data_IF_262520013844
#
_entry.id   IF_262520013844
#
_cell.length_a   1.000
_cell.length_b   1.000
_cell.length_c   1.000
_cell.angle_alpha   90.00
_cell.angle_beta   90.00
_cell.angle_gamma   90.00
#
_symmetry.space_group_name_H-M   'P 1'
#
loop_
_entity.id
_entity.type
_entity.pdbx_description
1 polymer ?
#
# COMPACT_ATOMS: atom_id res chain seq x y z
N UNK A 1 -39.54 23.71 -40.83
CA UNK A 1 -39.95 22.48 -40.02
C UNK A 1 -38.94 21.96 -40.37
N UNK A 2 -38.31 21.06 -39.91
CA UNK A 2 -38.31 19.68 -39.64
C UNK A 2 -36.42 20.00 -39.46
N UNK A 3 -36.30 19.42 -38.39
CA UNK A 3 -35.03 19.08 -37.18
C UNK A 3 -34.84 17.23 -37.45
N UNK A 4 -33.76 17.05 -37.85
CA UNK A 4 -33.62 15.50 -37.82
C UNK A 4 -32.21 15.75 -36.76
N UNK A 5 -32.27 15.14 -35.73
CA UNK A 5 -31.24 15.06 -34.47
C UNK A 5 -30.25 13.58 -34.56
N UNK A 6 -29.60 13.21 -33.82
CA UNK A 6 -29.04 11.95 -33.22
C UNK A 6 -27.91 11.56 -34.36
N UNK A 7 -26.76 11.57 -34.33
CA UNK A 7 -25.49 11.02 -34.17
C UNK A 7 -24.80 11.29 -33.07
N UNK A 8 -24.04 10.69 -32.01
CA UNK A 8 -23.35 10.31 -31.21
C UNK A 8 -22.90 9.18 -30.64
N UNK A 9 -22.91 8.08 -30.89
CA UNK A 9 -22.19 6.67 -30.65
C UNK A 9 -20.90 7.31 -29.34
N UNK A 10 -21.06 7.64 -28.07
CA UNK A 10 -19.58 7.62 -26.91
C UNK A 10 -19.44 6.05 -26.98
N UNK A 11 -17.96 6.31 -28.11
CA UNK A 11 -16.86 4.70 -27.44
C UNK A 11 -16.75 5.05 -26.71
N UNK A 12 -17.29 4.13 -25.26
CA UNK A 12 -16.20 4.64 -23.77
C UNK A 12 -15.12 3.99 -24.50
N UNK A 13 -13.85 4.00 -24.05
CA UNK A 13 -12.75 3.36 -23.97
C UNK A 13 -12.53 3.00 -22.86
N UNK A 14 -12.35 1.91 -22.57
CA UNK A 14 -11.93 0.71 -21.69
C UNK A 14 -10.38 1.00 -21.53
N UNK A 15 -10.18 2.03 -20.70
CA UNK A 15 -8.78 1.60 -20.41
C UNK A 15 -7.70 0.65 -19.63
N UNK A 16 -7.61 -0.57 -19.93
CA UNK A 16 -6.79 -1.37 -19.75
C UNK A 16 -5.96 -0.57 -18.84
N UNK A 17 -5.97 -0.93 -17.35
CA UNK A 17 -4.53 -0.43 -16.78
C UNK A 17 -3.71 -1.71 -16.56
N UNK A 18 -2.79 -1.35 -17.55
CA UNK A 18 -1.63 -2.56 -17.25
C UNK A 18 -0.93 -2.37 -16.14
N UNK A 19 -1.00 -3.39 -15.15
CA UNK A 19 -0.61 -4.03 -13.74
C UNK A 19 1.20 -4.38 -14.48
N UNK A 20 1.71 -3.16 -14.21
CA UNK A 20 2.97 -3.17 -14.44
C UNK A 20 3.62 -4.14 -13.84
N UNK A 21 4.47 -5.37 -13.99
CA UNK A 21 5.41 -6.01 -13.01
C UNK A 21 6.40 -5.03 -12.61
N UNK A 22 6.34 -4.21 -11.71
CA UNK A 22 7.29 -3.62 -10.93
C UNK A 22 8.56 -4.45 -10.23
N UNK A 23 9.49 -4.60 -11.09
CA UNK A 23 10.76 -4.68 -10.17
C UNK A 23 10.88 -4.51 -9.19
N UNK A 24 10.27 -5.17 -7.78
CA UNK A 24 10.31 -4.30 -6.34
C UNK A 24 11.68 -4.15 -6.07
N UNK A 25 12.36 -3.21 -6.00
CA UNK A 25 13.49 -3.16 -4.73
C UNK A 25 13.59 -3.91 -3.61
N UNK A 26 14.80 -5.34 -3.89
CA UNK A 26 14.46 -6.02 -2.52
C UNK A 26 14.89 -5.31 -1.51
N UNK A 27 14.70 -4.62 -0.59
CA UNK A 27 14.70 -3.84 0.49
C UNK A 27 13.54 -2.24 1.02
N UNK A 28 12.59 -2.53 0.25
CA UNK A 28 11.39 -1.63 -0.11
C UNK A 28 10.20 -2.36 1.16
N UNK A 29 9.79 -1.31 1.67
CA UNK A 29 8.40 -1.44 2.41
C UNK A 29 7.41 -1.09 1.21
N UNK A 30 6.47 -2.21 1.33
CA UNK A 30 5.32 -2.23 1.00
C UNK A 30 3.99 -1.56 1.17
N UNK A 31 3.27 -0.26 1.31
CA UNK A 31 2.27 0.06 2.32
C UNK A 31 1.05 0.05 1.44
N UNK A 32 0.10 -0.69 1.54
CA UNK A 32 -1.36 -0.84 0.58
C UNK A 32 -1.99 -0.04 1.61
N UNK A 33 -3.16 0.50 1.10
CA UNK A 33 -4.56 0.87 1.81
C UNK A 33 -5.78 0.89 0.86
N UNK A 34 -6.42 -0.26 1.64
CA UNK A 34 -7.51 -1.08 0.98
C UNK A 34 -8.68 -0.71 1.20
N UNK A 35 -8.64 0.50 2.34
CA UNK A 35 -10.14 1.40 2.76
C UNK A 35 -10.28 2.34 2.06
N UNK A 36 -11.76 3.03 1.90
CA UNK A 36 -12.37 4.31 1.38
C UNK A 36 -11.57 5.54 2.00
N UNK A 37 -10.79 4.67 3.24
CA UNK A 37 -10.22 6.08 3.79
C UNK A 37 -8.91 6.50 3.61
N UNK A 38 -8.63 7.47 3.52
CA UNK A 38 -7.17 7.89 3.77
C UNK A 38 -6.52 7.67 4.91
N UNK A 39 -4.91 7.47 5.71
CA UNK A 39 -4.31 7.21 6.37
C UNK A 39 -3.44 7.76 6.84
N UNK A 40 -2.30 7.50 7.85
CA UNK A 40 -1.36 8.22 7.92
C UNK A 40 -0.68 7.06 8.68
N UNK A 41 0.57 6.75 7.63
CA UNK A 41 1.11 5.98 8.66
C UNK A 41 2.89 6.56 9.50
N UNK A 42 3.48 6.31 10.28
CA UNK A 42 4.70 6.69 10.87
C UNK A 42 4.81 5.70 11.49
N UNK A 43 6.48 6.07 11.02
CA UNK A 43 7.75 5.25 11.35
C UNK A 43 8.08 5.77 12.61
N UNK A 44 8.11 4.57 13.79
CA UNK A 44 8.72 5.04 15.13
C UNK A 44 10.14 5.09 15.16
N UNK A 45 10.19 6.00 15.57
CA UNK A 45 12.21 6.82 15.53
C UNK A 45 12.74 7.21 14.39
N UNK A 46 11.97 7.41 13.41
CA UNK A 46 11.80 8.80 12.68
C UNK A 46 11.11 10.16 12.27
N UNK A 47 11.20 10.61 11.64
CA UNK A 47 10.69 12.21 11.07
C UNK A 47 9.85 11.34 9.86
N UNK A 48 9.41 10.52 9.51
CA UNK A 48 9.15 9.65 8.24
C UNK A 48 7.27 9.79 8.32
N UNK A 49 7.20 10.53 7.75
CA UNK A 49 5.24 10.75 7.87
C UNK A 49 4.85 10.52 6.35
N UNK A 50 3.73 9.36 6.51
CA UNK A 50 3.21 8.74 5.09
C UNK A 50 1.96 8.98 4.84
N UNK A 51 1.61 9.68 4.33
CA UNK A 51 0.09 9.77 4.37
C UNK A 51 -0.37 9.07 2.95
N UNK A 52 -1.34 8.16 2.93
CA UNK A 52 -1.57 6.96 2.33
C UNK A 52 -2.76 7.22 1.81
N UNK A 53 -3.33 7.70 0.29
CA UNK A 53 -4.99 7.71 -0.08
C UNK A 53 -5.30 6.71 0.06
N UNK A 54 -7.22 6.99 0.04
CA UNK A 54 -7.91 5.97 -0.29
C UNK A 54 -7.46 4.96 -1.42
N UNK A 55 -7.80 3.72 -1.16
CA UNK A 55 -7.48 2.64 -2.10
C UNK A 55 -6.17 3.26 -2.91
N UNK A 56 -5.39 2.95 -2.39
CA UNK A 56 -3.32 3.42 -2.81
C UNK A 56 -2.40 2.90 -2.15
N UNK A 57 -1.67 2.35 -2.88
CA UNK A 57 -0.29 1.86 -2.72
C UNK A 57 0.69 2.73 -2.64
N UNK A 58 1.86 2.23 -2.02
CA UNK A 58 3.05 3.38 -2.15
C UNK A 58 4.39 2.12 -1.66
N UNK A 59 5.29 2.31 -2.32
CA UNK A 59 6.41 1.56 -2.05
C UNK A 59 7.42 2.65 -1.56
N UNK A 60 8.46 2.33 -0.28
CA UNK A 60 9.17 3.23 0.60
C UNK A 60 10.24 2.60 0.11
N UNK A 61 12.04 3.17 -0.31
CA UNK A 61 12.76 2.58 -0.44
C UNK A 61 13.42 2.20 0.92
N UNK A 62 14.06 1.30 0.85
CA UNK A 62 15.25 0.48 2.11
C UNK A 62 15.43 1.58 2.93
N UNK A 63 16.32 2.56 2.31
CA UNK A 63 17.28 3.50 2.62
C UNK A 63 16.87 4.91 3.59
N UNK A 64 14.95 5.19 3.15
CA UNK A 64 14.61 6.42 3.78
C UNK A 64 13.46 5.58 4.64
N UNK A 65 13.10 4.11 4.57
CA UNK A 65 12.21 3.43 6.18
C UNK A 65 13.44 3.13 6.86
N UNK A 66 13.38 4.00 7.70
CA UNK A 66 14.40 4.25 9.31
C UNK A 66 13.23 4.08 10.33
N UNK A 67 13.09 3.13 11.24
CA UNK A 67 11.71 3.04 12.31
C UNK A 67 12.43 1.50 13.01
N UNK A 68 11.84 1.67 14.57
CA UNK A 68 12.02 0.86 15.17
C UNK A 68 10.30 -0.08 15.49
N UNK A 69 9.43 0.66 15.03
CA UNK A 69 7.99 0.43 14.95
C UNK A 69 7.04 0.98 13.72
N UNK A 70 5.97 0.72 13.82
CA UNK A 70 4.71 1.54 12.80
C UNK A 70 3.80 1.56 13.55
N UNK A 71 3.22 3.16 13.41
CA UNK A 71 1.77 3.25 14.07
C UNK A 71 0.61 3.66 12.14
N UNK A 72 -0.26 3.22 12.57
CA UNK A 72 -0.81 3.39 11.74
C UNK A 72 -2.12 4.40 12.15
N UNK A 73 -2.64 5.63 11.55
CA UNK A 73 -3.64 6.32 11.99
C UNK A 73 -4.58 6.75 11.02
N UNK A 74 -6.15 6.58 11.60
CA UNK A 74 -6.49 7.84 10.33
C UNK A 74 -6.82 9.18 10.65
N UNK A 75 -7.13 10.01 9.84
CA UNK A 75 -6.69 11.39 9.10
C UNK A 75 -7.00 12.24 10.49
N UNK A 76 -8.05 11.97 11.31
CA UNK A 76 -8.37 12.74 12.32
C UNK A 76 -6.99 12.37 13.33
N UNK A 77 -6.34 11.56 13.37
CA UNK A 77 -5.25 11.05 14.16
C UNK A 77 -5.95 9.82 15.44
N UNK A 78 -7.12 9.30 15.29
CA UNK A 78 -7.61 7.92 15.46
C UNK A 78 -6.54 6.88 15.55
N UNK A 79 -5.77 6.34 16.34
CA UNK A 79 -4.76 5.23 15.85
C UNK A 79 -5.52 4.44 15.44
N UNK A 80 -5.63 3.27 14.55
CA UNK A 80 -5.96 2.32 13.78
C UNK A 80 -5.13 0.89 14.22
N UNK A 81 -3.90 0.69 14.32
CA UNK A 81 -3.15 0.24 15.00
C UNK A 81 -1.55 0.50 15.07
N UNK A 82 -0.51 -0.02 16.08
CA UNK A 82 0.76 0.11 16.41
C UNK A 82 1.36 -1.60 16.36
N UNK A 83 2.58 -1.48 15.39
CA UNK A 83 3.84 -2.66 15.69
C UNK A 83 4.65 -2.18 15.97
N UNK A 84 5.90 -3.03 17.00
CA UNK A 84 6.49 -2.96 17.74
C UNK A 84 7.36 -4.20 16.49
N UNK A 85 8.47 -2.94 15.89
CA UNK A 85 9.80 -3.64 15.20
C UNK A 85 9.83 -3.50 14.03
N UNK A 86 10.98 -3.53 13.28
CA UNK A 86 11.93 -3.06 12.30
C UNK A 86 11.27 -3.20 11.15
N UNK A 87 10.28 -1.94 11.11
CA UNK A 87 9.46 -1.02 10.26
C UNK A 87 10.37 -1.38 8.55
N UNK A 88 11.13 -1.67 8.00
CA UNK A 88 11.75 -1.38 7.60
C UNK A 88 12.63 -1.98 5.73
N UNK A 89 12.82 -3.35 6.57
CA UNK A 89 13.56 -4.56 6.16
C UNK A 89 12.56 -4.96 5.53
N UNK A 90 11.63 -5.39 4.17
CA UNK A 90 10.76 -6.39 4.19
C UNK A 90 9.62 -6.07 4.36
N UNK A 91 9.04 -5.10 4.89
CA UNK A 91 7.92 -4.90 5.70
C UNK A 91 6.50 -5.06 4.56
N UNK A 92 5.95 -5.50 4.18
CA UNK A 92 4.65 -5.22 3.62
C UNK A 92 3.39 -5.14 5.06
N UNK A 93 2.54 -3.81 4.34
CA UNK A 93 1.48 -3.71 4.94
C UNK A 93 0.15 -2.79 4.68
N UNK A 94 -0.96 -3.73 5.04
CA UNK A 94 -2.25 -3.17 4.63
C UNK A 94 -3.18 -2.96 5.20
N UNK A 95 -3.76 -2.21 5.22
CA UNK A 95 -4.94 -2.09 5.60
C UNK A 95 -6.31 -1.69 4.76
N UNK A 96 -7.12 -2.74 5.40
CA UNK A 96 -8.39 -3.16 4.76
C UNK A 96 -9.03 -3.08 4.45
N UNK A 97 -10.49 -3.06 3.97
CA UNK A 97 -11.58 -1.93 3.93
C UNK A 97 -12.53 -2.00 4.94
N UNK A 98 -12.28 -3.32 6.03
CA UNK A 98 -12.59 -3.15 7.24
C UNK A 98 -12.40 -2.28 8.27
N UNK A 99 -10.77 -1.88 8.34
CA UNK A 99 -9.83 -1.12 8.71
C UNK A 99 -9.32 -1.95 9.81
N UNK A 100 -9.07 -2.89 9.56
CA UNK A 100 -8.00 -4.01 9.88
C UNK A 100 -6.71 -3.53 9.45
N UNK A 101 -5.70 -4.00 10.09
CA UNK A 101 -4.25 -3.39 9.56
C UNK A 101 -3.68 -4.95 9.98
N UNK A 102 -2.96 -5.59 8.59
CA UNK A 102 -1.90 -6.27 8.78
C UNK A 102 -0.49 -5.78 7.97
N UNK A 103 0.64 -6.47 8.90
CA UNK A 103 2.13 -6.27 8.67
C UNK A 103 2.97 -7.49 8.58
N UNK A 104 3.02 -7.62 8.23
CA UNK A 104 4.31 -8.90 7.78
C UNK A 104 5.75 -8.60 6.68
N UNK A 105 6.25 -9.19 7.67
CA UNK A 105 7.77 -9.70 6.82
C UNK A 105 7.83 -10.42 5.60
N UNK A 106 8.12 -9.51 4.18
CA UNK A 106 8.41 -10.65 3.14
C UNK A 106 9.41 -11.75 3.54
N UNK A 107 10.23 -11.33 4.33
CA UNK A 107 11.58 -12.69 5.04
C UNK A 107 11.03 -13.99 5.38
N UNK A 108 9.80 -13.76 6.03
CA UNK A 108 8.83 -15.65 6.47
C UNK A 108 8.75 -16.30 5.48
N UNK A 109 8.57 -16.43 4.22
CA UNK A 109 8.54 -17.38 3.63
C UNK A 109 9.38 -17.90 2.29
N UNK A 110 10.54 -17.68 3.36
CA UNK A 110 11.36 -18.61 2.46
C UNK A 110 12.14 -19.89 3.68
N UNK A 111 11.42 -20.52 4.30
CA UNK A 111 11.34 -21.24 4.97
C UNK A 111 10.96 -23.09 4.23
N UNK A 112 10.90 -22.91 2.41
CA UNK A 112 11.07 -23.65 1.75
C UNK A 112 12.36 -24.54 2.41
N UNK A 113 11.48 -25.85 3.01
CA UNK A 113 12.21 -27.30 3.46
C UNK A 113 13.35 -27.22 1.76
N UNK A 114 14.58 -27.03 2.21
CA UNK A 114 15.68 -27.69 1.19
C UNK A 114 15.65 -29.00 0.93
N UNK A 115 14.96 -29.77 0.33
CA UNK A 115 14.69 -31.13 -0.26
C UNK A 115 16.27 -31.35 -0.85
N UNK A 116 16.41 -31.91 0.80
CA UNK A 116 17.62 -32.63 0.32
C UNK A 116 17.48 -33.71 -0.44
N UNK A 117 17.68 -34.12 -1.83
CA UNK A 117 17.90 -35.07 -2.30
C UNK A 117 18.81 -35.04 -3.95
#
# INVERSE_FOLDING_TARGET
MRRTLASAVTAVALAATAAGCIDHPPDAAELTNESDQPVVVTFEGSDEVVELPARAGRSLPGDDCVGTGIVVSAQDGTVLASFDGGACTTTILTVHDDGEVTVHDRGEDDDRPTRDE
#
